data_IF_391194304281
#
_entry.id   IF_391194304281
#
_cell.length_a   1.000
_cell.length_b   1.000
_cell.length_c   1.000
_cell.angle_alpha   90.00
_cell.angle_beta   90.00
_cell.angle_gamma   90.00
#
_symmetry.space_group_name_H-M   'P 1'
#
loop_
_entity.id
_entity.type
_entity.pdbx_description
1 polymer ?
#
# COMPACT_ATOMS: atom_id res chain seq x y z
N UNK A 1 12.95 -19.60 23.98
CA UNK A 1 12.49 -18.54 23.33
C UNK A 1 11.90 -18.37 22.26
N UNK A 2 10.68 -18.02 22.13
CA UNK A 2 9.68 -18.46 20.93
C UNK A 2 10.02 -17.54 19.85
N UNK A 3 11.07 -18.27 18.66
CA UNK A 3 11.29 -17.68 17.73
C UNK A 3 9.83 -17.44 16.53
N UNK A 4 9.16 -16.59 16.82
CA UNK A 4 7.97 -16.33 15.68
C UNK A 4 8.69 -16.15 14.35
N UNK A 5 8.61 -17.43 13.46
CA UNK A 5 9.18 -17.42 12.23
C UNK A 5 7.67 -16.99 11.73
N UNK A 6 8.06 -15.62 11.00
CA UNK A 6 7.14 -14.92 9.95
C UNK A 6 6.81 -15.82 8.78
N UNK A 7 5.70 -16.79 8.65
CA UNK A 7 6.10 -17.00 7.04
C UNK A 7 6.04 -16.13 6.08
N UNK A 8 7.02 -15.81 5.64
CA UNK A 8 7.33 -14.84 4.60
C UNK A 8 6.12 -14.87 3.27
N UNK A 9 5.62 -16.25 3.13
CA UNK A 9 4.89 -16.13 1.57
C UNK A 9 3.29 -15.44 2.80
N UNK A 10 2.70 -15.84 3.34
CA UNK A 10 2.10 -15.07 4.14
C UNK A 10 2.00 -14.04 3.93
N UNK A 11 3.26 -13.17 4.50
CA UNK A 11 3.52 -11.87 4.97
C UNK A 11 3.45 -11.51 3.50
N UNK A 12 4.04 -11.82 2.88
CA UNK A 12 4.15 -11.42 1.18
C UNK A 12 2.75 -11.00 0.63
N UNK A 13 1.47 -12.28 0.95
CA UNK A 13 0.46 -12.06 0.26
C UNK A 13 -0.39 -11.34 1.04
N UNK A 14 -0.32 -10.90 2.71
CA UNK A 14 -0.75 -9.85 3.37
C UNK A 14 -0.56 -8.94 2.93
N UNK A 15 0.78 -8.02 2.48
CA UNK A 15 1.38 -7.18 2.21
C UNK A 15 0.73 -6.43 0.50
N UNK A 16 1.03 -7.83 -0.34
CA UNK A 16 0.39 -7.30 -1.89
C UNK A 16 -0.89 -7.38 -1.91
N UNK A 17 -1.83 -7.92 -0.89
CA UNK A 17 -3.43 -7.14 -1.06
C UNK A 17 -3.51 -6.03 -0.23
N UNK A 18 -2.92 -6.04 0.94
CA UNK A 18 -2.86 -4.45 0.83
C UNK A 18 -2.23 -3.44 0.52
N UNK A 19 -1.44 -3.50 -0.32
CA UNK A 19 -0.72 -2.41 -1.00
C UNK A 19 -2.21 -2.36 -2.92
N UNK A 20 -2.90 -3.94 -3.01
CA UNK A 20 -4.12 -3.68 -3.93
C UNK A 20 -5.04 -2.40 -3.20
N UNK A 21 -5.28 -2.81 -1.91
CA UNK A 21 -6.65 -2.11 -1.29
C UNK A 21 -6.24 -0.47 -1.41
N UNK A 22 -5.02 -0.27 -1.05
CA UNK A 22 -4.42 1.24 -1.07
C UNK A 22 -4.60 1.72 -2.64
N UNK A 23 -3.73 1.09 -3.69
CA UNK A 23 -4.15 1.83 -4.81
C UNK A 23 -5.11 1.71 -5.05
N UNK A 24 -6.36 0.96 -4.67
CA UNK A 24 -7.52 1.13 -5.50
C UNK A 24 -8.58 2.48 -4.87
N UNK A 25 -8.15 2.48 -3.24
CA UNK A 25 -8.20 3.80 -2.22
C UNK A 25 -7.34 4.83 -3.08
N UNK A 26 -6.82 5.19 -3.59
CA UNK A 26 -5.72 5.95 -4.42
C UNK A 26 -6.75 6.37 -5.67
N UNK A 27 -7.52 5.52 -6.50
CA UNK A 27 -7.80 5.46 -7.57
C UNK A 27 -9.29 6.09 -7.51
N UNK A 28 -10.03 5.85 -6.67
CA UNK A 28 -10.79 6.20 -6.43
C UNK A 28 -11.05 7.67 -5.86
N UNK A 29 -10.25 8.01 -4.78
CA UNK A 29 -10.00 9.15 -4.35
C UNK A 29 -9.73 10.43 -5.76
N UNK A 30 -8.72 9.60 -5.99
CA UNK A 30 -8.39 10.64 -7.74
C UNK A 30 -10.08 10.85 -8.32
N UNK A 31 -10.62 9.69 -8.48
CA UNK A 31 -11.57 9.75 -9.29
C UNK A 31 -12.95 10.94 -9.15
N UNK A 32 -13.27 10.64 -7.76
CA UNK A 32 -13.90 11.82 -7.03
C UNK A 32 -13.59 12.86 -6.94
N UNK A 33 -12.22 13.57 -6.34
CA UNK A 33 -11.44 14.53 -6.72
C UNK A 33 -11.28 15.32 -8.16
N UNK A 34 -11.13 14.49 -9.44
CA UNK A 34 -11.64 14.60 -10.28
C UNK A 34 -12.81 15.30 -10.79
N UNK A 35 -13.71 14.83 -9.91
CA UNK A 35 -15.13 14.86 -10.71
C UNK A 35 -16.27 16.10 -10.49
N UNK A 36 -15.68 17.48 -11.39
CA UNK A 36 -16.33 18.66 -11.13
C UNK A 36 -17.87 18.58 -10.34
N UNK A 37 -18.74 17.69 -11.30
CA UNK A 37 -19.99 17.42 -10.58
C UNK A 37 -20.17 17.10 -9.09
N UNK A 38 -18.98 16.09 -8.44
CA UNK A 38 -19.08 15.59 -7.40
C UNK A 38 -18.55 16.98 -6.28
N UNK A 39 -17.53 17.48 -6.66
CA UNK A 39 -17.18 18.80 -6.10
C UNK A 39 -17.95 19.80 -5.87
N UNK A 40 -18.86 20.04 -6.79
CA UNK A 40 -19.80 21.04 -6.76
C UNK A 40 -20.83 20.71 -5.79
N UNK A 41 -21.27 19.65 -5.59
CA UNK A 41 -22.25 18.62 -4.96
C UNK A 41 -22.24 18.14 -3.57
N UNK A 42 -20.87 18.23 -2.91
CA UNK A 42 -20.21 17.46 -2.15
C UNK A 42 -20.02 18.80 -0.79
N UNK A 43 -20.68 18.39 0.71
CA UNK A 43 -20.20 18.93 1.30
C UNK A 43 -18.63 19.15 1.90
N UNK A 44 -18.10 20.10 1.94
CA UNK A 44 -16.73 20.62 2.37
C UNK A 44 -16.06 19.64 2.77
N UNK A 45 -16.65 19.48 3.97
CA UNK A 45 -16.34 17.98 5.41
C UNK A 45 -16.11 16.67 4.70
N UNK A 46 -16.75 16.23 3.36
CA UNK A 46 -15.85 15.14 2.83
C UNK A 46 -15.30 15.46 1.95
N UNK A 47 -15.31 16.42 1.20
CA UNK A 47 -13.79 16.86 0.02
C UNK A 47 -12.69 16.43 0.77
N UNK A 48 -12.34 17.28 2.38
CA UNK A 48 -11.45 17.82 2.58
C UNK A 48 -11.22 16.34 3.55
N UNK A 49 -12.10 15.54 3.65
CA UNK A 49 -11.61 14.08 4.23
C UNK A 49 -11.11 13.44 3.45
N UNK A 50 -11.71 13.74 1.49
CA UNK A 50 -11.37 12.57 0.59
C UNK A 50 -9.77 13.07 0.46
N UNK A 51 -9.41 14.48 0.50
CA UNK A 51 -7.67 15.20 -0.11
C UNK A 51 -7.16 14.23 1.51
N UNK A 52 -7.46 14.40 2.14
CA UNK A 52 -6.12 13.40 3.67
C UNK A 52 -6.59 12.31 3.25
N UNK A 53 -7.43 11.78 3.15
CA UNK A 53 -7.45 10.15 2.78
C UNK A 53 -6.40 9.57 1.52
N UNK A 54 -6.32 10.93 0.55
CA UNK A 54 -5.59 11.05 -0.71
C UNK A 54 -4.22 10.69 -0.18
N UNK A 55 -3.97 11.96 0.56
CA UNK A 55 -2.58 12.12 0.82
C UNK A 55 -2.17 11.56 1.83
N UNK A 56 -2.83 10.35 2.59
CA UNK A 56 -2.38 9.46 3.49
C UNK A 56 -2.41 8.06 2.90
N UNK A 57 -2.92 7.58 1.61
CA UNK A 57 -2.73 6.41 1.08
C UNK A 57 -1.83 7.12 0.22
N UNK A 58 -1.30 8.30 -0.67
CA UNK A 58 -0.53 8.39 -1.20
C UNK A 58 1.48 8.66 -0.73
N UNK A 59 1.30 8.24 0.94
CA UNK A 59 2.33 7.84 1.67
C UNK A 59 2.25 6.76 2.27
N UNK A 60 1.29 5.62 2.37
CA UNK A 60 0.93 4.32 3.06
C UNK A 60 1.62 3.40 1.47
N UNK A 61 1.54 3.38 0.36
CA UNK A 61 1.41 2.49 -1.08
C UNK A 61 3.12 3.01 -1.14
N UNK A 62 4.04 3.70 -0.98
CA UNK A 62 5.23 3.43 -2.21
C UNK A 62 6.25 2.59 -0.21
N UNK A 63 5.29 2.78 1.15
CA UNK A 63 5.89 2.58 2.16
C UNK A 63 5.87 0.69 1.88
N UNK A 64 4.63 0.30 2.01
CA UNK A 64 4.03 -0.67 1.50
C UNK A 64 4.65 -2.02 0.64
N UNK A 65 4.75 -1.05 -0.42
CA UNK A 65 5.45 -1.73 -2.20
C UNK A 65 6.77 -1.87 -1.64
N UNK A 66 7.61 -0.88 -0.50
CA UNK A 66 9.10 -1.13 -0.34
C UNK A 66 9.47 -2.46 0.59
N UNK A 67 7.79 -2.26 1.69
CA UNK A 67 8.23 -3.86 2.41
C UNK A 67 8.41 -5.20 1.79
N UNK A 68 7.42 -4.85 0.69
CA UNK A 68 6.86 -6.54 -0.22
C UNK A 68 8.29 -6.43 -1.11
N UNK A 69 8.33 -5.36 -1.15
CA UNK A 69 9.60 -5.80 -2.17
C UNK A 69 11.14 -6.35 -1.17
N UNK A 70 11.23 -5.88 -0.59
CA UNK A 70 12.19 -6.06 0.97
C UNK A 70 11.89 -7.87 1.27
N UNK A 71 10.64 -8.38 1.00
CA UNK A 71 10.77 -10.03 1.37
C UNK A 71 10.70 -10.28 0.16
N UNK A 72 10.80 -9.88 -0.77
CA UNK A 72 10.76 -10.93 -2.36
C UNK A 72 12.09 -11.01 -2.29
N UNK A 73 13.26 -9.74 -2.26
CA UNK A 73 14.52 -10.12 -1.80
C UNK A 73 15.48 -11.01 -1.08
N UNK A 74 15.26 -10.67 -0.06
CA UNK A 74 15.09 -11.53 1.17
C UNK A 74 14.75 -13.49 0.72
N UNK A 75 13.49 -13.56 0.17
CA UNK A 75 13.13 -14.87 -0.47
C UNK A 75 14.53 -15.32 -1.30
N UNK A 76 14.57 -14.68 -2.20
CA UNK A 76 15.47 -14.51 -3.21
C UNK A 76 16.89 -15.12 -2.89
N UNK A 77 17.52 -14.24 -1.53
CA UNK A 77 19.22 -14.09 -1.34
C UNK A 77 19.13 -15.33 -0.25
N UNK A 78 18.37 -16.04 -0.21
CA UNK A 78 18.20 -17.33 0.60
C UNK A 78 18.53 -18.08 -0.33
N UNK A 79 19.02 -18.17 -1.40
CA UNK A 79 19.24 -19.35 -2.08
C UNK A 79 20.12 -18.79 -3.44
N UNK A 80 21.09 -18.29 -3.43
CA UNK A 80 22.42 -18.86 -3.89
C UNK A 80 23.80 -17.98 -3.23
N UNK A 81 24.90 -18.75 -2.83
CA UNK A 81 25.79 -18.46 -2.96
C UNK A 81 26.83 -17.42 -2.11
N UNK A 82 27.80 -17.98 -1.54
CA UNK A 82 28.86 -18.04 -0.77
C UNK A 82 29.59 -16.89 -1.73
N UNK A 83 30.09 -15.89 -1.34
CA UNK A 83 30.78 -15.03 -1.84
C UNK A 83 32.12 -15.10 -1.07
N UNK A 84 33.57 -15.57 -1.93
CA UNK A 84 34.94 -15.49 -1.37
C UNK A 84 35.31 -14.48 -1.98
#
# INVERSE_FOLDING_TARGET
VYERKIDVAAERDRLSKELERLESGIGNAKRQLGNQGFLAKAPAAVVEGLRRRHAELEQLVPKTRVALQELEKNSKTGSNGSHG
#
